data_IF_364121588886
#
_entry.id   IF_364121588886
#
_cell.length_a   1.000
_cell.length_b   1.000
_cell.length_c   1.000
_cell.angle_alpha   90.00
_cell.angle_beta   90.00
_cell.angle_gamma   90.00
#
_symmetry.space_group_name_H-M   'P 1'
#
loop_
_entity.id
_entity.type
_entity.pdbx_description
1 polymer ?
#
# COMPACT_ATOMS: atom_id res chain seq x y z
N UNK A 1 -8.25 4.77 19.85
CA UNK A 1 -8.39 3.53 19.51
C UNK A 1 -8.15 3.35 18.06
N UNK A 2 -6.93 2.19 18.20
CA UNK A 2 -6.48 1.35 16.77
C UNK A 2 -7.35 1.08 16.19
N UNK A 3 -7.14 1.23 14.80
CA UNK A 3 -8.29 -0.02 13.80
C UNK A 3 -8.19 -1.29 13.92
N UNK A 4 -9.34 -1.44 14.53
CA UNK A 4 -9.29 -3.56 14.70
C UNK A 4 -9.45 -3.78 13.43
N UNK A 5 -8.81 -4.82 13.05
CA UNK A 5 -8.71 -5.87 11.66
C UNK A 5 -9.94 -6.67 11.82
N UNK A 6 -10.79 -6.74 11.12
CA UNK A 6 -11.36 -7.73 10.68
C UNK A 6 -10.90 -8.57 9.63
N UNK A 7 -10.81 -8.53 8.83
CA UNK A 7 -10.21 -9.09 7.77
C UNK A 7 -8.66 -9.03 7.23
N UNK A 8 -7.83 -9.79 7.51
CA UNK A 8 -6.92 -9.99 6.79
C UNK A 8 -6.64 -10.36 5.26
N UNK A 9 -5.83 -9.80 4.18
CA UNK A 9 -5.74 -10.48 3.04
C UNK A 9 -4.73 -9.46 2.27
N UNK A 10 -3.98 -10.54 1.80
CA UNK A 10 -2.35 -10.44 1.31
C UNK A 10 -1.41 -8.92 2.17
N UNK A 11 -1.86 -8.78 3.26
CA UNK A 11 -1.05 -8.21 4.01
C UNK A 11 -1.73 -7.02 4.29
N UNK A 12 -2.80 -6.44 4.16
CA UNK A 12 -3.87 -5.34 3.69
C UNK A 12 -4.62 -5.94 5.39
N UNK A 13 -5.01 -4.96 6.13
CA UNK A 13 -6.32 -5.28 6.92
C UNK A 13 -7.86 -4.32 6.58
N UNK A 14 -8.25 -4.57 6.45
CA UNK A 14 -9.73 -4.07 6.60
C UNK A 14 -10.53 -3.92 7.34
N UNK A 15 -11.08 -2.89 7.93
CA UNK A 15 -11.96 -2.62 9.52
C UNK A 15 -13.43 -2.28 8.98
N UNK A 16 -13.91 -2.12 7.32
CA UNK A 16 -14.95 -1.60 7.07
C UNK A 16 -15.89 -3.40 7.07
N UNK A 17 -17.35 -3.12 7.34
CA UNK A 17 -18.19 -4.21 7.58
C UNK A 17 -18.79 -4.77 6.59
N UNK A 18 -18.38 -4.37 5.08
CA UNK A 18 -19.16 -4.94 4.20
C UNK A 18 -17.54 -5.07 2.66
N UNK A 19 -17.01 -6.12 3.22
CA UNK A 19 -15.64 -6.00 2.00
C UNK A 19 -15.89 -7.58 1.43
N UNK A 20 -16.34 -7.64 -0.21
CA UNK A 20 -15.82 -8.76 -1.25
C UNK A 20 -14.78 -8.91 -1.56
N UNK A 21 -13.80 -9.90 -1.37
CA UNK A 21 -12.30 -10.31 -2.41
C UNK A 21 -13.24 -11.06 -3.03
N UNK A 22 -12.09 -10.76 -4.51
CA UNK A 22 -11.40 -11.61 -5.09
C UNK A 22 -10.70 -12.16 -5.71
N UNK A 23 -9.60 -13.31 -5.59
CA UNK A 23 -8.58 -13.40 -5.64
C UNK A 23 -8.41 -14.14 -7.11
N UNK A 24 -7.32 -13.45 -7.97
CA UNK A 24 -6.95 -14.01 -9.21
C UNK A 24 -5.73 -14.26 -9.47
N UNK A 25 -4.96 -15.59 -9.88
CA UNK A 25 -4.43 -16.22 -10.47
C UNK A 25 -4.33 -16.30 -11.52
N UNK A 26 -3.20 -15.08 -12.07
CA UNK A 26 -2.76 -15.34 -13.38
C UNK A 26 -1.44 -15.79 -13.50
N UNK A 27 -0.46 -17.08 -13.94
CA UNK A 27 0.26 -17.08 -14.23
C UNK A 27 1.07 -17.37 -13.16
N UNK A 28 2.39 -16.15 -12.79
CA UNK A 28 3.62 -16.42 -11.83
C UNK A 28 2.87 -14.68 -11.29
N UNK A 29 1.77 -14.08 -11.51
CA UNK A 29 1.04 -13.16 -10.97
C UNK A 29 -0.52 -13.63 -9.93
N UNK A 30 -0.11 -12.86 -8.91
CA UNK A 30 -1.51 -13.23 -7.75
C UNK A 30 -1.68 -12.04 -7.62
N UNK A 31 -2.75 -11.36 -7.51
CA UNK A 31 -4.10 -10.23 -7.39
C UNK A 31 -5.13 -10.66 -6.77
N UNK A 32 -5.15 -9.23 -5.69
CA UNK A 32 -6.28 -9.49 -4.80
C UNK A 32 -7.04 -8.34 -4.79
N UNK A 33 -8.03 -8.71 -5.25
CA UNK A 33 -9.27 -7.34 -5.47
C UNK A 33 -10.40 -7.25 -4.40
N UNK A 34 -10.40 -6.12 -3.66
CA UNK A 34 -11.63 -5.99 -2.40
C UNK A 34 -12.47 -4.88 -2.37
N UNK A 35 -13.43 -5.53 -3.05
CA UNK A 35 -14.31 -3.95 -3.52
C UNK A 35 -15.44 -3.78 -1.87
N UNK A 36 -15.33 -2.73 -1.59
CA UNK A 36 -16.24 -1.98 -1.05
C UNK A 36 -17.56 -1.14 -1.23
N UNK A 37 -18.50 -0.29 -0.41
CA UNK A 37 -19.11 0.47 -0.80
C UNK A 37 -17.96 1.74 -1.05
N UNK A 38 -18.13 2.19 -2.44
CA UNK A 38 -17.46 3.20 -2.80
C UNK A 38 -16.51 3.20 -3.42
N UNK A 39 -15.59 2.24 -2.87
CA UNK A 39 -14.11 1.97 -3.44
C UNK A 39 -13.61 0.33 -3.71
N UNK A 40 -12.49 0.24 -4.36
CA UNK A 40 -11.39 -0.89 -4.77
C UNK A 40 -10.51 -1.04 -4.54
N UNK A 41 -10.08 -2.18 -3.64
CA UNK A 41 -8.36 -2.23 -3.34
C UNK A 41 -7.98 -2.97 -3.79
N UNK A 42 -7.37 -2.69 -5.13
CA UNK A 42 -6.17 -4.03 -5.61
C UNK A 42 -5.03 -3.95 -5.06
N UNK A 43 -4.50 -5.51 -5.01
CA UNK A 43 -3.03 -5.76 -4.96
C UNK A 43 -2.75 -6.63 -5.68
N UNK A 44 -1.34 -5.97 -6.69
CA UNK A 44 -0.49 -7.21 -7.16
C UNK A 44 0.67 -7.28 -6.50
N UNK A 45 0.93 -8.95 -6.94
CA UNK A 45 2.38 -9.27 -6.40
C UNK A 45 2.96 -9.49 -7.40
N UNK A 46 4.00 -9.37 -7.70
CA UNK A 46 5.06 -9.02 -8.97
C UNK A 46 6.10 -9.81 -8.52
N UNK A 47 6.98 -11.08 -8.84
CA UNK A 47 8.26 -11.22 -8.78
C UNK A 47 9.42 -10.28 -9.70
N UNK A 48 8.56 -9.23 -10.03
CA UNK A 48 9.58 -8.18 -10.90
C UNK A 48 10.15 -7.25 -9.51
N UNK A 49 11.46 -7.14 -8.72
CA UNK A 49 12.25 -6.60 -8.47
C UNK A 49 12.57 -5.33 -8.83
N UNK A 50 11.41 -3.68 -8.57
CA UNK A 50 11.85 -2.76 -8.89
C UNK A 50 12.67 -1.76 -7.48
N UNK A 51 13.73 -1.49 -7.58
CA UNK A 51 14.71 -1.00 -7.27
C UNK A 51 14.38 0.67 -6.82
N UNK A 52 13.42 0.57 -6.05
CA UNK A 52 12.72 2.44 -6.02
C UNK A 52 13.75 2.73 -4.84
N UNK A 53 13.99 4.22 -5.28
CA UNK A 53 15.03 4.95 -3.92
C UNK A 53 14.52 5.29 -3.38
N UNK A 54 13.27 5.02 -2.01
CA UNK A 54 12.57 5.34 -1.15
C UNK A 54 13.19 5.91 0.09
N UNK A 55 14.69 7.24 -0.21
CA UNK A 55 15.34 7.37 0.79
C UNK A 55 15.17 8.66 0.96
N UNK A 56 14.27 9.61 -0.24
CA UNK A 56 13.68 10.84 -0.15
C UNK A 56 12.41 10.85 0.34
N UNK A 57 11.89 9.46 0.39
CA UNK A 57 10.63 9.23 0.50
C UNK A 57 9.72 9.56 2.07
N UNK A 58 8.83 10.06 2.03
CA UNK A 58 8.08 10.15 3.66
C UNK A 58 8.28 8.86 4.05
N UNK A 59 8.05 9.21 5.91
CA UNK A 59 7.90 7.96 6.41
C UNK A 59 6.16 8.19 7.11
N UNK A 60 5.88 6.96 7.65
CA UNK A 60 4.66 6.54 8.36
C UNK A 60 5.15 5.72 9.27
N UNK A 61 4.49 5.91 10.54
CA UNK A 61 5.20 5.66 12.02
C UNK A 61 4.33 5.19 12.59
N UNK A 62 4.17 3.90 13.27
CA UNK A 62 3.05 3.61 14.21
C UNK A 62 3.32 2.22 14.98
N UNK A 63 3.08 2.38 16.21
CA UNK A 63 4.03 1.73 17.34
C UNK A 63 5.15 1.15 17.47
N UNK A 64 6.22 2.16 17.18
CA UNK A 64 7.86 1.76 16.89
C UNK A 64 8.44 1.53 15.73
N UNK A 65 7.33 0.93 14.65
CA UNK A 65 7.54 0.46 13.52
C UNK A 65 7.61 1.75 12.49
N UNK A 66 8.43 2.15 11.83
CA UNK A 66 8.37 3.21 10.61
C UNK A 66 8.78 2.74 9.26
N UNK A 67 7.39 3.17 8.56
CA UNK A 67 8.20 2.36 6.52
C UNK A 67 8.23 3.30 6.24
N UNK A 68 8.47 3.80 5.12
CA UNK A 68 8.87 4.47 4.00
C UNK A 68 8.02 4.46 2.97
N UNK A 69 7.14 5.65 2.36
CA UNK A 69 6.03 5.45 1.46
C UNK A 69 5.83 6.06 0.07
N UNK A 70 5.47 5.87 -1.10
CA UNK A 70 4.96 6.86 -1.97
C UNK A 70 4.20 6.60 -2.34
N UNK A 71 2.69 7.74 -2.18
CA UNK A 71 1.53 7.55 -2.47
C UNK A 71 1.30 8.69 -3.93
N UNK A 72 0.76 8.25 -5.00
CA UNK A 72 0.73 9.05 -5.58
C UNK A 72 -0.95 8.95 -6.47
N UNK A 73 -1.59 9.83 -6.30
CA UNK A 73 -3.23 9.64 -6.74
C UNK A 73 -3.56 11.29 -8.08
N UNK A 74 -4.40 10.06 -8.81
CA UNK A 74 -4.99 10.67 -9.70
C UNK A 74 -6.14 10.36 -10.79
N UNK A 75 -6.38 10.92 -11.86
CA UNK A 75 -8.09 10.75 -12.26
C UNK A 75 -7.27 9.10 -12.81
N UNK A 76 -8.56 8.43 -12.01
CA UNK A 76 -8.71 6.95 -12.96
C UNK A 76 -9.81 6.93 -13.52
N UNK A 77 -10.26 7.09 -14.76
CA UNK A 77 -11.55 6.32 -15.36
C UNK A 77 -12.78 7.18 -15.01
N UNK A 78 -12.24 8.53 -14.56
CA UNK A 78 -13.69 9.57 -13.93
C UNK A 78 -14.07 9.19 -12.21
N UNK A 79 -13.19 8.35 -11.68
CA UNK A 79 -12.64 7.83 -10.26
C UNK A 79 -11.35 8.37 -9.86
N UNK A 80 -11.52 8.79 -8.31
CA UNK A 80 -9.70 8.97 -7.72
C UNK A 80 -9.13 7.58 -7.48
N UNK A 81 -7.68 7.40 -8.32
CA UNK A 81 -7.21 6.22 -8.54
C UNK A 81 -6.00 6.84 -7.03
N UNK A 82 -5.70 5.90 -6.85
CA UNK A 82 -4.10 6.22 -5.66
C UNK A 82 -3.40 4.87 -5.64
N UNK A 83 -2.52 5.08 -5.94
CA UNK A 83 -1.48 4.20 -5.94
C UNK A 83 -0.10 4.48 -4.72
N UNK A 84 -0.53 3.48 -4.07
CA UNK A 84 0.75 2.93 -2.84
C UNK A 84 1.66 2.27 -3.31
N UNK A 85 3.45 2.89 -2.85
CA UNK A 85 3.90 1.58 -2.95
C UNK A 85 4.69 1.76 -1.64
N UNK A 86 5.35 0.69 -0.93
CA UNK A 86 6.04 0.92 0.65
C UNK A 86 6.77 0.10 0.35
N UNK A 87 8.27 0.13 1.53
CA UNK A 87 9.40 -0.57 1.73
C UNK A 87 9.06 -1.36 2.58
N UNK A 88 8.91 -2.84 1.94
CA UNK A 88 9.28 -3.97 3.08
C UNK A 88 10.13 -4.28 3.37
N UNK A 89 10.50 -4.12 4.95
CA UNK A 89 12.31 -4.95 5.25
C UNK A 89 11.65 -6.58 5.13
N UNK A 90 12.28 -7.51 4.22
CA UNK A 90 12.82 -8.96 3.99
C UNK A 90 12.16 -9.50 2.85
N UNK A 91 11.05 -8.41 2.53
CA UNK A 91 10.48 -8.97 1.22
C UNK A 91 10.40 -8.36 0.05
N UNK A 92 11.61 -8.82 -0.98
CA UNK A 92 11.22 -8.09 -2.28
C UNK A 92 10.26 -8.28 -3.05
N UNK A 93 9.09 -8.02 -3.27
CA UNK A 93 8.62 -7.63 -4.20
C UNK A 93 7.73 -5.98 -4.51
N UNK A 94 8.01 -5.49 -5.46
CA UNK A 94 7.02 -3.91 -5.74
C UNK A 94 6.09 -3.96 -5.62
N UNK A 95 5.30 -4.52 -4.55
CA UNK A 95 3.64 -4.68 -3.85
C UNK A 95 3.54 -3.37 -3.92
N UNK A 96 2.71 -3.41 -5.29
CA UNK A 96 1.67 -1.98 -5.57
C UNK A 96 0.31 -2.42 -5.06
N UNK A 97 -0.26 -1.15 -4.51
CA UNK A 97 -1.50 -1.07 -3.38
C UNK A 97 -2.19 -0.50 -4.20
N UNK A 98 -3.18 -0.35 -5.05
CA UNK A 98 -4.08 1.10 -5.79
C UNK A 98 -5.73 0.91 -5.22
N UNK A 99 -5.90 1.92 -4.95
CA UNK A 99 -7.58 2.29 -3.90
C UNK A 99 -8.03 2.60 -5.20
N UNK A 100 -9.16 2.37 -6.00
CA UNK A 100 -10.24 3.58 -6.68
C UNK A 100 -10.79 3.81 -5.69
N UNK A 101 -11.72 5.00 -5.71
CA UNK A 101 -12.59 5.43 -5.07
C UNK A 101 -13.35 6.14 -6.07
N UNK A 102 -14.83 5.94 -5.51
CA UNK A 102 -15.93 6.87 -6.43
C UNK A 102 -16.17 8.10 -6.32
N UNK A 103 -15.51 9.08 -4.85
CA UNK A 103 -15.89 10.31 -4.90
C UNK A 103 -14.49 10.47 -4.03
N UNK A 104 -13.66 11.86 -3.20
CA UNK A 104 -13.18 11.74 -1.97
C UNK A 104 -13.60 11.71 -0.57
N UNK A 105 -14.97 11.68 -0.49
CA UNK A 105 -15.00 11.08 0.83
C UNK A 105 -15.27 9.46 0.66
N UNK A 106 -15.21 8.90 -0.52
CA UNK A 106 -15.01 7.50 -0.54
C UNK A 106 -13.60 6.96 -0.67
N UNK A 107 -12.86 7.74 -0.89
CA UNK A 107 -11.01 7.74 -0.51
C UNK A 107 -10.76 8.10 0.70
N UNK A 108 -11.34 9.13 1.49
CA UNK A 108 -11.44 9.19 3.09
C UNK A 108 -11.36 8.27 3.90
N UNK A 109 -12.68 7.31 3.33
CA UNK A 109 -13.10 6.35 4.29
C UNK A 109 -12.40 4.95 3.50
N UNK A 110 -11.75 5.12 2.65
CA UNK A 110 -11.02 3.50 2.46
C UNK A 110 -9.79 3.98 2.77
N UNK A 111 -9.22 5.14 3.33
CA UNK A 111 -7.99 5.24 3.97
C UNK A 111 -7.91 5.32 5.44
N UNK A 112 -9.11 5.33 5.89
CA UNK A 112 -9.72 4.75 7.13
C UNK A 112 -9.73 3.45 7.36
N UNK A 113 -10.37 2.84 6.99
CA UNK A 113 -10.52 1.67 6.64
C UNK A 113 -10.23 -0.06 6.32
N UNK A 114 -8.59 0.92 5.97
CA UNK A 114 -7.37 -0.02 5.15
C UNK A 114 -6.24 0.42 5.96
N UNK A 115 -5.94 -0.93 6.28
CA UNK A 115 -4.42 -0.90 6.74
C UNK A 115 -3.11 -1.17 6.10
N UNK A 116 -2.25 -1.13 6.53
CA UNK A 116 -1.43 -2.13 6.08
C UNK A 116 -0.39 -3.01 6.94
N UNK A 117 -0.56 -4.15 7.30
CA UNK A 117 0.30 -4.69 8.64
C UNK A 117 1.84 -5.15 8.10
N UNK A 118 2.32 -4.82 9.15
CA UNK A 118 3.71 -4.26 9.03
C UNK A 118 4.06 -5.23 10.22
N UNK A 119 5.17 -6.72 9.83
CA UNK A 119 5.68 -7.59 10.97
C UNK A 119 7.45 -7.33 10.92
N UNK A 120 7.78 -6.78 12.15
CA UNK A 120 8.95 -6.52 12.17
C UNK A 120 9.73 -6.90 13.95
N UNK A 121 11.20 -7.87 13.61
CA UNK A 121 11.14 -8.18 15.29
C UNK A 121 10.43 -8.40 16.10
N UNK A 122 9.24 -9.52 15.78
CA UNK A 122 8.39 -10.32 16.55
C UNK A 122 7.30 -9.23 16.88
N UNK A 123 7.13 -7.87 16.36
CA UNK A 123 6.17 -7.14 16.85
C UNK A 123 5.07 -6.88 15.26
N UNK A 124 3.76 -6.57 15.22
CA UNK A 124 3.01 -6.03 14.53
C UNK A 124 2.41 -4.95 14.77
N UNK A 125 2.65 -3.91 13.63
CA UNK A 125 1.41 -3.10 13.29
C UNK A 125 0.91 -2.93 12.42
N UNK A 126 -0.41 -2.32 12.44
CA UNK A 126 -1.09 -1.81 11.20
C UNK A 126 -1.03 -0.50 11.14
N UNK A 127 -0.61 -0.39 10.00
CA UNK A 127 -0.74 1.39 9.88
C UNK A 127 -1.83 1.63 8.60
N UNK A 128 -2.56 2.38 9.23
CA UNK A 128 -3.65 2.74 8.17
C UNK A 128 -3.51 4.10 7.22
N UNK A 129 -4.16 4.44 6.11
CA UNK A 129 -3.52 4.28 4.97
C UNK A 129 -3.92 5.70 5.35
N UNK A 130 -4.99 6.21 6.04
CA UNK A 130 -4.70 7.71 6.71
C UNK A 130 -3.31 8.20 7.01
N UNK A 131 -2.19 7.25 7.62
CA UNK A 131 -0.63 8.21 8.08
C UNK A 131 0.00 7.70 6.65
N UNK A 132 -0.59 7.71 5.56
CA UNK A 132 0.16 7.98 4.81
C UNK A 132 -0.07 9.18 3.68
N UNK A 133 0.08 10.43 4.30
CA UNK A 133 -0.72 12.04 4.29
C UNK A 133 -0.04 12.31 2.78
N UNK A 134 1.37 12.44 2.54
CA UNK A 134 2.36 13.20 1.67
C UNK A 134 1.89 12.29 0.71
N UNK A 135 1.61 13.07 -0.95
CA UNK A 135 1.37 12.63 -2.06
C UNK A 135 2.61 13.09 -3.11
N UNK A 136 2.62 12.26 -3.85
CA UNK A 136 3.59 12.62 -4.70
C UNK A 136 3.53 12.43 -6.13
N UNK A 137 3.96 13.68 -7.07
CA UNK A 137 3.37 14.27 -8.30
C UNK A 137 3.90 13.25 -9.53
N UNK A 138 4.66 12.47 -9.05
CA UNK A 138 4.79 10.91 -10.44
C UNK A 138 4.54 9.66 -9.53
N UNK A 139 4.30 9.12 -10.71
CA UNK A 139 3.34 7.98 -10.40
C UNK A 139 4.18 6.88 -9.75
N UNK A 140 5.63 6.60 -9.77
CA UNK A 140 6.26 5.97 -8.98
C UNK A 140 7.52 7.03 -8.67
N UNK A 141 8.23 6.19 -7.58
CA UNK A 141 9.30 6.58 -6.85
C UNK A 141 10.74 6.67 -8.20
N UNK A 142 11.77 7.13 -7.80
CA UNK A 142 12.72 7.49 -8.89
C UNK A 142 13.64 5.74 -8.09
N UNK A 143 13.76 5.41 -9.97
CA UNK A 143 15.04 4.19 -9.78
C UNK A 143 16.03 4.14 -8.96
N UNK A 144 17.21 3.38 -8.14
CA UNK A 144 18.06 3.49 -8.39
C UNK A 144 18.99 3.11 -9.29
N UNK A 145 19.63 4.23 -9.42
CA UNK A 145 20.47 3.79 -10.68
C UNK A 145 22.05 3.09 -10.05
N UNK A 146 21.99 1.86 -10.19
CA UNK A 146 23.60 0.96 -10.72
C UNK A 146 23.93 0.77 -9.67
N UNK A 147 23.80 0.66 -8.37
CA UNK A 147 24.29 0.32 -7.04
C UNK A 147 23.42 0.11 -6.07
N UNK A 148 23.37 -1.47 -6.41
CA UNK A 148 22.33 -1.98 -5.64
C UNK A 148 22.81 -1.42 -4.05
N UNK A 149 24.19 -1.55 -3.48
CA UNK A 149 24.47 -0.91 -2.49
C UNK A 149 24.49 0.47 -1.50
N UNK A 150 23.76 1.17 -2.32
CA UNK A 150 23.44 2.89 -2.44
C UNK A 150 22.33 3.06 -1.53
N UNK A 151 20.79 2.20 -1.65
CA UNK A 151 19.25 1.97 -1.85
C UNK A 151 19.28 1.20 -0.56
N UNK A 152 19.47 -0.14 -0.46
CA UNK A 152 20.02 -0.39 0.82
C UNK A 152 20.32 0.39 2.04
N UNK A 153 19.51 1.33 2.92
CA UNK A 153 19.97 2.23 3.45
C UNK A 153 21.16 1.33 4.72
N UNK A 154 21.47 2.09 5.85
CA UNK A 154 22.54 1.53 6.68
C UNK A 154 21.83 0.73 7.73
#
# INVERSE_FOLDING_TARGET
MGPYCFVLIAGLCFSGHSVKADVHQMGMMSAVEVTAQGYVVSTSITDVIDMHDFRKSPSACQDGICIRYHKHCADDAGKIGCIYRVVWPGIAPDGVIHVTADSAAALDTAEREVALRVDRDGKAALLPFTLFSERAGADAPPDCTDDFKACAGP
#
